data_IF_731456025804
#
_entry.id   IF_731456025804
#
_cell.length_a   1.000
_cell.length_b   1.000
_cell.length_c   1.000
_cell.angle_alpha   90.00
_cell.angle_beta   90.00
_cell.angle_gamma   90.00
#
_symmetry.space_group_name_H-M   'P 1'
#
loop_
_entity.id
_entity.type
_entity.pdbx_description
1 polymer ?
#
# COMPACT_ATOMS: atom_id res chain seq x y z
N UNK A 1 -26.74 50.64 34.67
CA UNK A 1 -25.37 49.69 34.23
C UNK A 1 -26.30 48.09 34.44
N UNK A 2 -26.05 47.74 33.13
CA UNK A 2 -26.87 46.33 32.83
C UNK A 2 -25.36 45.16 32.17
N UNK A 3 -24.88 43.90 32.86
CA UNK A 3 -23.96 43.68 32.61
C UNK A 3 -24.36 42.53 31.33
N UNK A 4 -24.05 42.50 30.30
CA UNK A 4 -24.33 41.62 29.05
C UNK A 4 -23.53 40.48 29.61
N UNK A 5 -24.69 38.95 30.11
CA UNK A 5 -24.18 37.75 29.74
C UNK A 5 -23.74 37.32 28.75
N UNK A 6 -22.60 37.42 28.55
CA UNK A 6 -21.40 36.46 27.13
C UNK A 6 -22.37 34.85 27.42
N UNK A 7 -23.04 34.61 26.40
CA UNK A 7 -22.72 33.45 26.20
C UNK A 7 -21.60 32.61 25.16
N UNK A 8 -21.34 31.85 26.60
CA UNK A 8 -19.75 30.98 25.93
C UNK A 8 -20.70 29.76 24.68
N UNK A 9 -20.68 30.10 23.21
CA UNK A 9 -20.88 29.23 22.47
C UNK A 9 -19.80 28.12 22.68
N UNK A 10 -20.72 26.82 22.76
CA UNK A 10 -20.14 25.89 22.90
C UNK A 10 -20.21 25.67 21.39
N UNK A 11 -18.44 24.67 20.95
CA UNK A 11 -17.93 24.19 19.88
C UNK A 11 -18.58 23.57 19.40
N UNK A 12 -19.14 23.92 18.10
CA UNK A 12 -20.02 23.08 17.92
C UNK A 12 -19.34 21.49 17.02
N UNK A 13 -19.84 20.22 17.91
CA UNK A 13 -19.50 18.82 17.71
C UNK A 13 -19.02 18.82 16.40
N UNK A 14 -18.40 19.08 15.68
CA UNK A 14 -17.73 18.35 14.08
C UNK A 14 -18.31 17.23 14.10
N UNK A 15 -19.23 16.65 13.46
CA UNK A 15 -20.24 15.85 12.73
C UNK A 15 -19.09 14.69 12.81
N UNK A 16 -18.01 14.55 13.08
CA UNK A 16 -17.14 13.01 13.31
C UNK A 16 -17.48 12.04 13.90
N UNK A 17 -18.36 10.90 13.33
CA UNK A 17 -18.77 9.63 13.93
C UNK A 17 -17.44 9.28 15.08
N UNK A 18 -18.11 8.24 15.63
CA UNK A 18 -16.91 7.47 16.56
C UNK A 18 -16.56 6.42 15.31
N UNK A 19 -14.71 5.67 15.34
CA UNK A 19 -14.03 4.97 15.00
C UNK A 19 -15.03 3.46 15.37
N UNK A 20 -15.30 3.14 13.62
CA UNK A 20 -16.13 2.20 13.79
C UNK A 20 -15.32 0.67 13.56
N UNK A 21 -14.54 -0.14 14.70
CA UNK A 21 -13.37 -0.84 14.64
C UNK A 21 -14.29 -2.13 13.69
N UNK A 22 -15.56 -2.59 14.00
CA UNK A 22 -15.73 -4.17 13.19
C UNK A 22 -15.78 -3.54 11.83
N UNK A 23 -16.10 -2.75 10.95
CA UNK A 23 -15.84 -2.43 9.91
C UNK A 23 -13.97 -2.87 9.28
N UNK A 24 -13.33 -1.16 9.99
CA UNK A 24 -11.89 -1.61 10.02
C UNK A 24 -10.70 -2.70 10.29
N UNK A 25 -11.50 -3.50 11.31
CA UNK A 25 -11.52 -4.84 11.29
C UNK A 25 -11.09 -5.92 10.10
N UNK A 26 -12.35 -5.99 9.45
CA UNK A 26 -13.10 -6.48 8.40
C UNK A 26 -12.55 -6.18 6.98
N UNK A 27 -12.39 -4.87 6.73
CA UNK A 27 -11.85 -4.64 5.56
C UNK A 27 -9.90 -4.54 5.59
N UNK A 28 -9.80 -4.61 6.88
CA UNK A 28 -7.90 -5.16 7.22
C UNK A 28 -8.08 -6.82 6.61
N UNK A 29 -8.76 -7.49 7.01
CA UNK A 29 -8.69 -8.50 6.64
C UNK A 29 -9.13 -9.32 5.30
N UNK A 30 -9.89 -8.59 4.88
CA UNK A 30 -10.50 -8.36 3.25
C UNK A 30 -9.24 -8.02 2.39
N UNK A 31 -8.25 -6.94 3.25
CA UNK A 31 -6.62 -6.49 2.14
C UNK A 31 -5.89 -7.70 2.29
N UNK A 32 -5.76 -8.44 3.72
CA UNK A 32 -4.84 -9.00 4.13
C UNK A 32 -5.47 -10.54 2.86
N UNK A 33 -6.34 -10.72 2.84
CA UNK A 33 -7.40 -11.86 1.45
C UNK A 33 -6.63 -11.39 0.46
N UNK A 34 -7.31 -9.86 -0.46
CA UNK A 34 -6.95 -9.96 -1.67
C UNK A 34 -5.01 -10.00 -2.30
N UNK A 35 -4.62 -9.42 -0.89
CA UNK A 35 -3.20 -9.77 -1.84
C UNK A 35 -2.26 -10.57 -1.18
N UNK A 36 -2.79 -11.64 -0.66
CA UNK A 36 -2.35 -12.81 -0.76
C UNK A 36 -2.82 -13.79 -2.20
N UNK A 37 -4.07 -13.23 -2.20
CA UNK A 37 -4.39 -13.68 -3.74
C UNK A 37 -3.10 -13.15 -4.73
N UNK A 38 -3.01 -12.36 -4.82
CA UNK A 38 -1.88 -11.88 -5.63
C UNK A 38 -0.15 -12.29 -5.29
N UNK A 39 -0.24 -12.47 -4.17
CA UNK A 39 1.29 -13.48 -3.92
C UNK A 39 1.43 -14.67 -4.07
N UNK A 40 0.23 -15.41 -4.53
CA UNK A 40 0.39 -16.36 -5.06
C UNK A 40 0.78 -16.68 -6.80
N UNK A 41 0.89 -15.49 -6.98
CA UNK A 41 1.39 -15.65 -8.58
C UNK A 41 2.70 -16.17 -8.60
N UNK A 42 3.67 -14.95 -8.26
CA UNK A 42 4.77 -15.29 -7.84
C UNK A 42 5.41 -16.31 -7.15
N UNK A 43 4.88 -16.31 -6.27
CA UNK A 43 4.91 -17.79 -5.23
C UNK A 43 4.88 -19.43 -6.56
N UNK A 44 4.02 -19.25 -7.75
CA UNK A 44 3.99 -20.13 -8.54
C UNK A 44 5.10 -20.11 -9.55
N UNK A 45 6.63 -19.65 -9.55
CA UNK A 45 6.64 -19.33 -10.56
C UNK A 45 7.45 -20.71 -10.79
N UNK A 46 8.73 -20.94 -10.15
CA UNK A 46 9.41 -22.62 -9.83
C UNK A 46 8.54 -22.97 -10.61
N UNK A 47 6.98 -23.54 -10.28
CA UNK A 47 6.60 -24.26 -10.44
C UNK A 47 6.02 -24.77 -12.00
N UNK A 48 5.64 -23.21 -12.42
CA UNK A 48 4.65 -22.86 -13.83
C UNK A 48 6.46 -22.92 -14.78
N UNK A 49 7.14 -22.86 -14.36
CA UNK A 49 8.97 -22.97 -14.73
C UNK A 49 8.97 -24.34 -15.03
N UNK A 50 8.93 -25.67 -13.98
CA UNK A 50 8.59 -26.71 -14.47
C UNK A 50 7.82 -27.57 -15.11
N UNK A 51 6.59 -27.03 -15.01
CA UNK A 51 5.34 -27.64 -15.29
C UNK A 51 5.32 -27.33 -16.63
N UNK A 52 5.20 -25.74 -17.48
CA UNK A 52 4.71 -25.69 -18.52
C UNK A 52 6.19 -25.35 -19.52
N UNK A 53 7.73 -25.31 -19.01
CA UNK A 53 8.74 -25.02 -19.49
C UNK A 53 8.78 -23.34 -19.65
N UNK A 54 8.06 -22.35 -18.67
CA UNK A 54 7.89 -21.10 -19.30
C UNK A 54 9.27 -20.52 -18.70
N UNK A 55 10.22 -19.63 -19.88
CA UNK A 55 10.89 -18.88 -19.85
C UNK A 55 11.18 -17.83 -18.57
N UNK A 56 12.35 -16.70 -17.94
CA UNK A 56 12.29 -16.47 -16.60
C UNK A 56 11.50 -15.11 -17.27
N UNK A 57 11.22 -14.90 -18.78
CA UNK A 57 10.96 -13.94 -19.92
C UNK A 57 9.37 -13.57 -19.58
N UNK A 58 9.25 -14.56 -19.63
CA UNK A 58 7.83 -15.01 -19.68
C UNK A 58 6.90 -14.96 -18.69
N UNK A 59 7.80 -15.49 -17.14
CA UNK A 59 7.74 -15.40 -15.66
C UNK A 59 7.48 -13.59 -15.31
N UNK A 60 8.44 -13.38 -15.83
CA UNK A 60 8.38 -11.55 -15.73
C UNK A 60 7.55 -10.95 -16.41
N UNK A 61 7.08 -11.38 -17.72
CA UNK A 61 5.83 -10.94 -18.14
C UNK A 61 4.90 -11.30 -17.36
N UNK A 62 4.78 -12.25 -16.56
CA UNK A 62 2.90 -12.32 -15.97
C UNK A 62 3.40 -11.36 -14.63
N UNK A 63 4.88 -11.20 -14.09
CA UNK A 63 4.81 -9.82 -13.06
C UNK A 63 4.37 -9.20 -13.42
N UNK A 64 5.09 -8.01 -14.41
CA UNK A 64 4.71 -7.22 -15.21
C UNK A 64 3.17 -6.91 -15.06
N UNK A 65 2.51 -8.04 -16.02
CA UNK A 65 1.15 -7.41 -16.30
C UNK A 65 0.50 -7.64 -15.35
N UNK A 66 0.69 -8.16 -14.33
CA UNK A 66 -0.03 -8.22 -12.93
C UNK A 66 0.14 -6.92 -12.25
N UNK A 67 1.36 -6.07 -12.04
CA UNK A 67 1.64 -4.70 -11.51
C UNK A 67 0.70 -3.78 -12.63
N UNK A 68 1.44 -3.74 -13.53
CA UNK A 68 0.94 -2.52 -14.54
C UNK A 68 -0.58 -2.70 -14.73
N UNK A 69 -1.84 -3.54 -14.24
CA UNK A 69 -2.99 -3.54 -14.69
C UNK A 69 -3.07 -3.10 -12.84
N UNK A 70 -2.85 -4.12 -12.19
CA UNK A 70 -3.41 -3.28 -10.91
C UNK A 70 -2.80 -2.01 -10.18
N UNK A 71 -1.48 -1.65 -11.01
CA UNK A 71 -1.05 -0.11 -10.38
C UNK A 71 -1.50 0.49 -11.11
N UNK A 72 -1.72 1.43 -12.56
CA UNK A 72 -2.09 1.69 -13.03
C UNK A 72 -3.61 2.14 -13.67
N UNK A 73 -4.18 0.88 -13.54
CA UNK A 73 -6.07 1.21 -13.26
C UNK A 73 -6.44 1.99 -11.75
N UNK A 74 -5.45 1.92 -11.06
CA UNK A 74 -6.23 2.50 -9.43
C UNK A 74 -6.45 3.84 -9.88
N UNK A 75 -5.44 4.50 -9.99
CA UNK A 75 -5.96 6.10 -10.14
C UNK A 75 -6.85 6.62 -11.00
N UNK A 76 -7.11 5.64 -12.41
CA UNK A 76 -8.51 6.01 -13.22
C UNK A 76 -9.54 5.75 -12.04
N UNK A 77 -9.62 4.22 -11.52
CA UNK A 77 -10.95 3.73 -11.00
C UNK A 77 -11.20 4.73 -9.87
N UNK A 78 -10.11 4.99 -9.04
CA UNK A 78 -10.72 5.97 -7.75
C UNK A 78 -11.08 7.18 -8.38
N UNK A 79 -10.25 8.10 -9.59
CA UNK A 79 -11.32 8.79 -9.66
C UNK A 79 -12.97 9.20 -10.39
N UNK A 80 -12.64 7.29 -10.93
CA UNK A 80 -14.15 7.43 -11.45
C UNK A 80 -15.37 7.64 -10.31
N UNK A 81 -14.69 6.68 -9.37
CA UNK A 81 -15.49 6.45 -7.57
C UNK A 81 -15.56 6.96 -6.93
N UNK A 82 -14.77 8.10 -7.12
CA UNK A 82 -15.14 9.61 -6.53
C UNK A 82 -15.91 10.39 -6.53
N UNK A 83 -16.47 10.04 -8.20
CA UNK A 83 -17.61 10.93 -8.61
C UNK A 83 -18.91 10.21 -8.44
N UNK A 84 -18.93 8.69 -8.43
CA UNK A 84 -19.85 7.53 -8.76
C UNK A 84 -19.65 6.62 -7.73
N UNK A 85 -19.55 6.67 -6.17
CA UNK A 85 -19.10 5.73 -5.33
C UNK A 85 -19.74 4.81 -5.66
N UNK A 86 -19.26 3.54 -5.60
CA UNK A 86 -20.01 2.22 -5.78
C UNK A 86 -19.87 1.40 -4.59
N UNK A 87 -20.82 1.09 -3.83
CA UNK A 87 -20.80 -0.15 -2.57
C UNK A 87 -19.99 -1.08 -2.76
N UNK A 88 -20.95 -1.73 -3.92
CA UNK A 88 -20.69 -3.42 -4.34
C UNK A 88 -19.34 -3.62 -5.25
N UNK A 89 -18.39 -2.48 -5.64
CA UNK A 89 -17.04 -2.36 -6.33
C UNK A 89 -16.18 -3.31 -5.69
N UNK A 90 -16.26 -3.14 -4.35
CA UNK A 90 -15.71 -4.41 -3.36
C UNK A 90 -15.82 -5.90 -3.63
N UNK A 91 -16.95 -6.46 -3.78
CA UNK A 91 -17.05 -7.78 -3.69
C UNK A 91 -16.63 -7.91 -5.37
N UNK A 92 -17.31 -7.36 -6.34
CA UNK A 92 -17.51 -7.72 -7.51
C UNK A 92 -15.52 -8.13 -7.98
N UNK A 93 -14.73 -6.85 -7.30
CA UNK A 93 -13.43 -7.11 -7.96
C UNK A 93 -12.55 -8.31 -7.35
N UNK A 94 -12.81 -8.82 -5.93
CA UNK A 94 -12.41 -9.64 -5.53
C UNK A 94 -12.97 -10.71 -6.11
N UNK A 95 -14.49 -11.20 -6.04
CA UNK A 95 -14.70 -12.39 -7.54
C UNK A 95 -14.19 -12.15 -8.82
N UNK A 96 -13.45 -11.18 -9.01
CA UNK A 96 -12.78 -11.00 -10.57
C UNK A 96 -11.42 -11.82 -10.37
N UNK A 97 -10.89 -11.43 -8.94
CA UNK A 97 -9.50 -12.35 -8.62
C UNK A 97 -9.99 -13.62 -8.44
N UNK A 98 -10.79 -13.62 -7.68
CA UNK A 98 -11.49 -15.07 -7.49
C UNK A 98 -11.56 -16.18 -8.88
N UNK A 99 -12.29 -15.60 -9.38
CA UNK A 99 -12.25 -16.03 -11.23
C UNK A 99 -10.69 -16.15 -11.68
N UNK A 100 -9.91 -15.39 -11.51
CA UNK A 100 -8.65 -15.11 -12.23
C UNK A 100 -7.99 -16.59 -11.37
N UNK A 101 -7.86 -16.78 -10.32
CA UNK A 101 -7.22 -17.73 -9.29
C UNK A 101 -7.81 -18.92 -9.88
N UNK A 102 -8.74 -19.20 -9.98
CA UNK A 102 -9.39 -20.43 -9.93
C UNK A 102 -8.99 -20.93 -11.70
N UNK A 103 -9.58 -19.49 -12.64
CA UNK A 103 -8.71 -19.94 -14.39
C UNK A 103 -7.62 -20.22 -14.13
N UNK A 104 -5.96 -19.80 -13.00
CA UNK A 104 -4.89 -20.03 -12.82
C UNK A 104 -4.38 -21.34 -12.97
N UNK A 105 -5.30 -22.04 -11.84
CA UNK A 105 -4.88 -23.42 -11.23
C UNK A 105 -4.94 -24.11 -12.50
N UNK A 106 -6.07 -24.01 -13.49
CA UNK A 106 -5.97 -25.05 -14.74
C UNK A 106 -5.71 -24.69 -16.02
N UNK A 107 -5.10 -23.07 -15.82
CA UNK A 107 -4.25 -22.58 -17.40
C UNK A 107 -3.67 -23.60 -18.06
N UNK A 108 -3.77 -23.80 -19.37
CA UNK A 108 -2.96 -24.60 -20.11
C UNK A 108 -1.70 -24.16 -20.95
N UNK A 109 -2.00 -22.57 -21.15
CA UNK A 109 -0.92 -21.90 -21.72
C UNK A 109 -0.44 -20.53 -21.09
N UNK A 110 0.46 -20.06 -21.55
CA UNK A 110 1.10 -19.00 -21.07
C UNK A 110 0.41 -17.70 -21.25
N UNK A 111 -0.69 -17.97 -22.55
CA UNK A 111 -1.74 -17.02 -23.11
C UNK A 111 -3.14 -17.09 -22.23
N UNK A 112 -3.53 -18.20 -21.56
CA UNK A 112 -4.38 -18.19 -20.37
C UNK A 112 -3.68 -17.65 -19.04
N UNK A 113 -2.81 -17.84 -18.52
CA UNK A 113 -2.21 -17.30 -17.53
C UNK A 113 -2.26 -15.86 -17.30
N UNK A 114 -1.48 -15.07 -18.30
CA UNK A 114 -1.91 -13.38 -18.59
C UNK A 114 -3.09 -13.63 -18.62
N UNK A 115 -4.48 -13.76 -19.41
CA UNK A 115 -6.15 -13.43 -19.04
C UNK A 115 -6.43 -13.61 -17.61
N UNK A 116 -5.82 -14.55 -16.81
CA UNK A 116 -6.45 -14.73 -15.41
C UNK A 116 -5.48 -14.00 -14.56
N UNK A 117 -4.48 -13.38 -14.88
CA UNK A 117 -3.37 -12.34 -14.23
C UNK A 117 -3.81 -11.18 -14.32
N UNK A 118 -4.38 -10.67 -15.60
CA UNK A 118 -5.33 -9.27 -16.03
C UNK A 118 -6.65 -9.29 -14.89
N UNK A 119 -7.37 -10.60 -14.80
CA UNK A 119 -8.79 -10.59 -13.84
C UNK A 119 -7.90 -10.39 -12.47
N UNK A 120 -6.83 -10.21 -12.15
CA UNK A 120 -6.71 -11.09 -10.67
C UNK A 120 -6.12 -9.50 -10.97
N UNK A 121 -5.38 -8.34 -11.68
CA UNK A 121 -4.90 -7.66 -11.46
C UNK A 121 -5.78 -6.71 -11.41
N UNK A 122 -7.07 -6.18 -12.24
CA UNK A 122 -8.44 -5.71 -12.35
C UNK A 122 -8.86 -5.75 -10.93
N UNK A 123 -8.79 -7.04 -10.25
CA UNK A 123 -9.56 -6.98 -8.84
C UNK A 123 -9.16 -6.20 -7.96
N UNK A 124 -7.69 -6.32 -7.63
CA UNK A 124 -6.49 -5.47 -7.22
C UNK A 124 -6.74 -4.14 -7.33
N UNK A 125 -6.52 -3.62 -9.04
CA UNK A 125 -6.90 -2.40 -9.06
C UNK A 125 -8.27 -1.25 -8.89
N UNK A 126 -9.37 -2.27 -8.49
CA UNK A 126 -10.55 -1.69 -7.73
C UNK A 126 -10.66 -1.89 -6.44
N UNK A 127 -9.78 -2.76 -5.82
CA UNK A 127 -9.91 -3.35 -4.41
C UNK A 127 -9.22 -2.36 -3.46
N UNK A 128 -8.64 -1.58 -4.02
CA UNK A 128 -6.97 -0.92 -3.34
C UNK A 128 -8.05 0.40 -2.89
N UNK A 129 -8.37 1.37 -4.25
CA UNK A 129 -9.01 3.05 -4.12
C UNK A 129 -10.27 2.72 -3.04
N UNK A 130 -11.37 1.72 -3.27
CA UNK A 130 -12.11 1.34 -2.44
C UNK A 130 -12.32 0.73 -1.21
N UNK A 131 -11.42 -0.30 -0.55
CA UNK A 131 -10.97 -0.45 0.21
C UNK A 131 -10.13 0.81 1.37
N UNK A 132 -9.54 1.64 0.72
CA UNK A 132 -9.19 2.79 1.48
C UNK A 132 -10.03 3.48 2.13
N UNK A 133 -11.21 4.13 0.44
CA UNK A 133 -12.55 4.98 1.28
C UNK A 133 -13.34 4.38 2.10
N UNK A 134 -13.26 3.26 2.22
CA UNK A 134 -14.57 2.24 3.17
C UNK A 134 -13.73 2.95 4.31
N UNK A 135 -12.23 2.56 4.83
CA UNK A 135 -11.24 2.49 5.82
C UNK A 135 -11.47 4.13 5.96
N UNK A 136 -11.28 4.87 5.35
CA UNK A 136 -11.37 6.33 5.39
C UNK A 136 -13.00 6.73 6.18
N UNK A 137 -13.89 6.48 5.61
CA UNK A 137 -14.70 6.31 5.91
C UNK A 137 -15.39 5.32 7.76
N UNK A 138 -14.74 4.83 8.10
CA UNK A 138 -15.02 4.26 9.37
C UNK A 138 -13.90 4.71 10.43
N UNK A 139 -13.01 5.36 10.14
CA UNK A 139 -12.04 6.28 11.07
C UNK A 139 -12.20 6.72 12.08
N UNK A 140 -13.79 7.87 11.52
CA UNK A 140 -13.53 8.83 12.79
C UNK A 140 -12.56 9.89 13.26
N UNK A 141 -12.32 9.81 14.00
CA UNK A 141 -11.27 10.57 13.90
C UNK A 141 -9.93 10.73 14.16
N UNK A 142 -9.56 9.17 13.77
CA UNK A 142 -8.33 8.33 13.78
C UNK A 142 -8.29 7.65 12.63
N UNK A 143 -7.79 8.79 11.15
CA UNK A 143 -7.50 8.37 9.95
C UNK A 143 -6.21 7.77 10.01
N UNK A 144 -5.30 8.17 10.58
CA UNK A 144 -3.90 7.82 10.86
C UNK A 144 -3.91 5.63 11.07
N UNK A 145 -4.77 5.36 11.86
CA UNK A 145 -4.76 4.40 12.86
C UNK A 145 -5.60 3.80 11.70
N UNK A 146 -6.61 4.24 11.14
CA UNK A 146 -7.73 3.52 10.25
C UNK A 146 -6.64 2.90 9.31
N UNK A 147 -6.30 3.60 8.39
CA UNK A 147 -4.86 3.49 7.29
C UNK A 147 -4.12 2.29 7.54
N UNK A 148 -3.66 2.15 8.64
CA UNK A 148 -2.54 1.26 9.22
C UNK A 148 -3.28 0.04 9.23
N UNK A 149 -4.66 -0.06 10.23
CA UNK A 149 -4.96 -1.34 9.98
C UNK A 149 -5.08 -2.33 8.80
N UNK A 150 -6.10 -0.48 7.35
CA UNK A 150 -6.06 -1.29 6.45
C UNK A 150 -4.81 -1.73 5.80
N UNK A 151 -3.49 -1.17 5.51
CA UNK A 151 -2.86 -1.42 4.91
C UNK A 151 -2.10 -2.54 5.74
N UNK A 152 -1.76 -2.33 7.08
CA UNK A 152 -0.77 -4.27 8.08
C UNK A 152 -1.66 -5.07 7.42
N UNK A 153 -3.46 -5.00 6.90
CA UNK A 153 -3.81 -6.58 6.26
C UNK A 153 -2.93 -6.62 4.81
N UNK A 154 -2.93 -5.85 3.83
CA UNK A 154 -2.10 -6.02 2.98
C UNK A 154 -0.53 -6.44 2.97
N UNK A 155 0.30 -5.81 3.74
CA UNK A 155 1.26 -6.22 3.91
C UNK A 155 1.30 -7.75 4.91
N UNK A 156 0.12 -7.92 5.36
CA UNK A 156 0.80 -9.75 5.93
C UNK A 156 0.08 -10.53 4.98
N UNK A 157 -0.67 -9.84 4.14
CA UNK A 157 -1.15 -11.10 2.90
C UNK A 157 0.12 -11.31 2.07
N UNK A 158 0.78 -10.10 1.51
CA UNK A 158 2.05 -10.62 0.94
C UNK A 158 3.37 -11.86 1.60
N UNK A 159 3.31 -11.23 2.85
CA UNK A 159 4.27 -12.54 3.68
C UNK A 159 3.95 -13.04 3.58
N UNK A 160 2.67 -13.55 3.47
CA UNK A 160 2.39 -15.51 3.43
C UNK A 160 2.90 -15.78 2.10
N UNK A 161 3.50 -15.12 0.91
CA UNK A 161 3.96 -15.57 -0.43
C UNK A 161 4.59 -17.18 0.37
N UNK A 162 5.98 -16.81 0.73
CA UNK A 162 6.75 -18.17 1.01
C UNK A 162 6.57 -19.07 2.02
N UNK A 163 5.61 -19.04 2.79
CA UNK A 163 4.75 -20.28 3.24
C UNK A 163 3.61 -20.87 2.58
N UNK A 164 2.82 -19.94 1.14
CA UNK A 164 2.11 -20.14 0.66
C UNK A 164 2.85 -21.59 -0.34
N UNK A 165 4.32 -21.32 -0.81
CA UNK A 165 4.46 -21.63 -2.26
C UNK A 165 5.16 -23.34 -1.30
N UNK A 166 5.81 -22.88 0.02
CA UNK A 166 6.74 -24.17 0.70
C UNK A 166 5.53 -25.14 0.85
N UNK A 167 4.33 -24.74 1.72
CA UNK A 167 3.34 -26.02 2.29
C UNK A 167 2.01 -25.90 1.52
N UNK A 168 1.86 -25.27 0.20
CA UNK A 168 0.94 -25.81 -0.78
C UNK A 168 0.79 -26.01 -2.20
N UNK A 169 1.67 -24.97 -2.68
CA UNK A 169 2.15 -25.67 -4.09
C UNK A 169 3.07 -26.43 -4.52
N UNK A 170 4.35 -26.44 -3.97
CA UNK A 170 5.48 -27.10 -3.99
C UNK A 170 4.67 -28.65 -3.59
N UNK A 171 3.61 -29.21 -2.75
CA UNK A 171 3.20 -30.98 -3.28
C UNK A 171 2.32 -30.85 -3.77
N UNK A 172 1.48 -29.06 -4.16
CA UNK A 172 0.17 -29.65 -5.07
C UNK A 172 0.39 -29.22 -6.24
N UNK A 173 1.14 -28.51 -6.73
CA UNK A 173 1.33 -28.29 -8.43
C UNK A 173 0.37 -26.96 -8.01
N UNK A 174 0.74 -26.93 -9.69
CA UNK A 174 -0.35 -26.12 -10.17
C UNK A 174 -1.84 -25.58 -9.67
N UNK A 175 -2.92 -27.10 -9.47
CA UNK A 175 -4.30 -27.20 -8.83
C UNK A 175 -4.28 -26.59 -7.72
N UNK A 176 -3.19 -26.50 -7.16
CA UNK A 176 -2.98 -26.31 -5.44
C UNK A 176 -3.77 -24.70 -5.66
N UNK A 177 -3.29 -24.03 -6.46
CA UNK A 177 -3.76 -22.97 -6.69
C UNK A 177 -5.43 -22.71 -6.32
N UNK A 178 -5.94 -23.34 -6.88
CA UNK A 178 -7.66 -23.59 -6.60
C UNK A 178 -8.23 -23.14 -5.46
N UNK A 179 -7.29 -23.50 -4.23
CA UNK A 179 -7.78 -23.58 -2.76
C UNK A 179 -7.88 -21.85 -2.26
N UNK A 180 -7.10 -21.22 -2.96
CA UNK A 180 -7.54 -19.95 -2.59
C UNK A 180 -8.58 -19.19 -3.39
N UNK A 181 -9.25 -19.97 -4.44
CA UNK A 181 -10.56 -19.38 -4.71
C UNK A 181 -11.44 -19.58 -3.41
N UNK A 182 -11.63 -20.33 -2.43
CA UNK A 182 -12.02 -20.40 -1.75
C UNK A 182 -11.87 -19.44 -0.54
N UNK A 183 -10.62 -19.05 -0.30
CA UNK A 183 -10.13 -17.97 0.10
C UNK A 183 -10.67 -16.06 -0.34
N UNK A 184 -10.64 -16.02 -1.54
CA UNK A 184 -11.46 -14.79 -2.08
C UNK A 184 -12.84 -15.45 -2.27
N UNK A 185 -13.51 -16.20 -2.07
CA UNK A 185 -14.86 -16.58 -1.95
C UNK A 185 -15.77 -15.90 -0.23
N UNK A 186 -14.18 -16.15 0.59
CA UNK A 186 -14.86 -15.50 1.82
C UNK A 186 -14.81 -14.48 2.41
N UNK A 187 -13.71 -13.88 1.60
CA UNK A 187 -13.32 -12.51 1.36
C UNK A 187 -14.85 -11.82 0.63
N UNK A 188 -15.18 -12.17 -0.50
CA UNK A 188 -16.31 -11.62 -0.90
C UNK A 188 -17.70 -11.70 0.09
N UNK A 189 -18.09 -13.00 0.38
CA UNK A 189 -18.90 -12.84 1.94
C UNK A 189 -18.69 -11.30 2.57
N UNK A 190 -17.31 -11.38 3.21
CA UNK A 190 -17.74 -9.95 3.62
C UNK A 190 -17.42 -9.07 3.54
N UNK A 191 -17.09 -8.55 2.40
CA UNK A 191 -17.02 -7.69 1.07
C UNK A 191 -18.72 -7.44 1.33
N UNK A 192 -19.74 -8.12 0.79
CA UNK A 192 -20.85 -8.18 0.87
C UNK A 192 -21.52 -7.32 1.87
N UNK A 193 -21.26 -7.93 3.14
CA UNK A 193 -21.93 -6.97 4.40
C UNK A 193 -20.78 -5.77 4.79
N UNK A 194 -19.85 -5.21 4.31
CA UNK A 194 -19.13 -3.82 4.19
C UNK A 194 -20.03 -3.20 2.88
N UNK A 195 -20.20 -3.87 1.68
CA UNK A 195 -20.84 -2.93 0.90
C UNK A 195 -22.32 -2.21 1.36
N UNK A 196 -23.12 -3.04 2.63
CA UNK A 196 -24.19 -3.02 2.63
C UNK A 196 -23.94 -1.74 4.09
N UNK A 197 -23.08 -1.47 4.29
CA UNK A 197 -22.57 -0.63 5.45
C UNK A 197 -22.16 0.38 5.19
N UNK A 198 -21.37 0.11 3.62
CA UNK A 198 -21.06 1.66 2.68
C UNK A 198 -22.45 1.50 2.22
N UNK A 199 -23.29 1.71 1.97
CA UNK A 199 -24.64 1.81 1.06
C UNK A 199 -25.43 2.92 1.84
N UNK A 200 -25.52 2.15 3.23
CA UNK A 200 -26.44 2.92 4.26
C UNK A 200 -25.50 4.38 4.51
N UNK A 201 -24.02 4.45 4.86
CA UNK A 201 -23.02 4.92 5.56
C UNK A 201 -23.49 6.31 4.37
N UNK A 202 -23.37 5.77 2.69
CA UNK A 202 -23.56 7.12 1.38
C UNK A 202 -24.57 7.83 1.59
N UNK A 203 -25.79 7.15 1.56
CA UNK A 203 -27.01 7.43 2.47
C UNK A 203 -27.15 8.82 3.18
N UNK A 204 -26.68 8.89 4.22
CA UNK A 204 -26.38 9.03 5.45
C UNK A 204 -25.66 10.55 4.92
N UNK A 205 -24.63 10.48 4.03
CA UNK A 205 -23.71 11.54 3.60
C UNK A 205 -24.84 12.25 2.69
N UNK A 206 -25.26 11.63 2.25
CA UNK A 206 -25.82 12.70 0.97
C UNK A 206 -27.04 13.56 1.70
N UNK A 207 -27.61 12.77 2.88
CA UNK A 207 -28.81 13.50 2.97
C UNK A 207 -28.09 14.29 4.20
N UNK A 208 -27.31 14.54 4.91
CA UNK A 208 -26.58 15.80 5.67
C UNK A 208 -26.02 16.67 4.29
N UNK A 209 -25.50 16.18 3.33
CA UNK A 209 -24.83 17.47 2.53
C UNK A 209 -25.78 18.28 2.08
N UNK A 210 -27.02 17.43 1.77
CA UNK A 210 -28.65 18.48 0.92
C UNK A 210 -28.88 19.45 2.33
N UNK A 211 -28.36 19.25 3.82
CA UNK A 211 -28.75 20.30 4.45
C UNK A 211 -27.29 21.24 4.80
N UNK A 212 -26.87 21.02 4.56
CA UNK A 212 -25.45 21.74 4.85
C UNK A 212 -25.48 22.98 3.37
N UNK A 213 -24.64 24.21 3.86
CA UNK A 213 -24.92 25.10 2.32
C UNK A 213 -23.44 24.99 1.69
N UNK A 214 -23.68 25.04 0.76
CA UNK A 214 -22.77 24.76 -0.77
C UNK A 214 -21.10 25.18 -0.11
N UNK A 215 -20.42 24.61 0.40
CA UNK A 215 -19.20 24.40 0.03
C UNK A 215 -18.86 25.24 -0.77
N UNK A 216 -17.96 26.61 -0.39
CA UNK A 216 -17.21 27.35 -1.31
C UNK A 216 -16.36 26.49 -2.28
N UNK A 217 -15.89 26.62 -3.01
CA UNK A 217 -15.26 26.29 -4.53
C UNK A 217 -13.17 27.01 -3.84
N UNK A 218 -12.69 25.72 -3.28
CA UNK A 218 -11.34 25.86 -3.00
C UNK A 218 -10.31 27.00 -3.66
N UNK A 219 -9.80 28.02 -3.31
CA UNK A 219 -9.39 29.71 -3.70
C UNK A 219 -8.09 28.73 -4.72
N UNK A 220 -7.67 28.99 -5.95
CA UNK A 220 -7.09 28.28 -7.13
C UNK A 220 -5.27 28.36 -6.01
N UNK A 221 -4.85 29.72 -5.01
CA UNK A 221 -3.68 29.37 -4.10
C UNK A 221 -3.58 28.48 -3.38
N UNK A 222 -4.47 28.01 -2.85
CA UNK A 222 -4.39 26.55 -2.11
C UNK A 222 -4.32 25.48 -2.82
N UNK A 223 -5.07 25.62 -4.02
CA UNK A 223 -4.76 24.26 -5.08
C UNK A 223 -3.24 24.10 -5.50
N UNK A 224 -3.00 25.35 -6.03
CA UNK A 224 -1.63 25.17 -6.42
C UNK A 224 -0.01 24.72 -5.44
N UNK A 225 -1.03 25.03 -4.11
CA UNK A 225 0.20 24.49 -3.16
C UNK A 225 -0.42 22.85 -2.60
N UNK A 226 -1.18 23.09 -2.77
CA UNK A 226 -1.85 21.15 -2.92
C UNK A 226 -1.07 20.61 -4.12
N UNK A 227 -1.36 20.90 -5.06
CA UNK A 227 -0.79 20.34 -5.96
C UNK A 227 1.15 19.88 -5.94
N UNK A 228 1.81 20.89 -5.59
CA UNK A 228 2.85 20.92 -5.06
C UNK A 228 3.21 19.67 -4.46
N UNK A 229 2.35 20.16 -3.09
CA UNK A 229 2.56 18.74 -1.75
C UNK A 229 3.00 17.31 -2.31
N UNK A 230 1.65 17.26 -3.11
CA UNK A 230 1.23 15.89 -3.91
C UNK A 230 2.43 15.62 -5.02
N UNK A 231 3.23 16.84 -5.62
CA UNK A 231 4.57 16.28 -6.14
C UNK A 231 5.31 15.73 -5.26
N UNK A 232 5.76 16.46 -4.76
CA UNK A 232 6.79 15.92 -3.07
C UNK A 232 6.56 14.75 -2.63
N UNK A 233 5.14 14.32 -2.44
CA UNK A 233 4.61 13.18 -1.93
C UNK A 233 5.05 12.20 -2.83
N UNK A 234 5.05 11.94 -4.07
CA UNK A 234 5.02 11.17 -5.05
C UNK A 234 6.38 10.96 -5.26
N UNK A 235 7.04 12.03 -5.38
CA UNK A 235 8.62 11.82 -5.20
C UNK A 235 9.03 11.16 -4.21
N UNK A 236 8.63 11.55 -2.68
CA UNK A 236 9.15 10.66 -1.60
C UNK A 236 8.62 9.39 -1.64
N UNK A 237 7.34 8.90 -2.10
CA UNK A 237 6.84 7.66 -2.34
C UNK A 237 7.83 6.63 -3.60
N UNK A 238 8.24 7.39 -4.55
CA UNK A 238 9.62 7.21 -5.44
C UNK A 238 10.62 6.43 -4.35
N UNK A 239 11.29 7.43 -3.86
CA UNK A 239 12.37 6.64 -2.90
C UNK A 239 12.26 5.77 -2.18
N UNK A 240 11.24 5.75 -1.58
CA UNK A 240 10.76 4.87 -0.36
C UNK A 240 10.49 3.54 -1.18
N UNK A 241 9.98 3.47 -2.24
CA UNK A 241 9.83 1.96 -3.06
C UNK A 241 10.71 1.52 -3.74
N UNK A 242 12.05 2.34 -4.45
CA UNK A 242 13.33 2.26 -4.32
C UNK A 242 14.13 1.33 -4.00
N UNK A 243 14.01 2.14 -2.53
CA UNK A 243 14.80 1.73 -1.72
C UNK A 243 14.64 0.20 -0.90
N UNK A 244 13.34 0.17 -0.84
CA UNK A 244 12.12 -0.98 -0.65
C UNK A 244 12.65 -2.28 -1.32
N UNK A 245 12.29 -1.48 -2.51
CA UNK A 245 12.76 -3.16 -3.47
C UNK A 245 14.06 -3.56 -3.44
N UNK A 246 14.90 -2.33 -3.37
CA UNK A 246 16.65 -2.77 -3.74
C UNK A 246 16.18 -4.06 -2.47
N UNK A 247 16.11 -3.60 -1.72
CA UNK A 247 16.38 -4.60 -0.06
C UNK A 247 15.39 -5.94 0.07
N UNK A 248 14.36 -5.88 -1.10
CA UNK A 248 13.45 -6.86 -1.23
C UNK A 248 13.33 -8.02 -2.02
N UNK A 249 14.57 -7.41 -3.03
CA UNK A 249 14.95 -8.10 -4.28
C UNK A 249 15.91 -8.33 -4.84
N UNK A 250 17.12 -7.53 -4.33
CA UNK A 250 18.69 -7.82 -4.16
C UNK A 250 19.13 -7.97 -3.29
N UNK A 251 18.58 -8.05 -2.06
CA UNK A 251 19.74 -7.68 -0.46
C UNK A 251 19.99 -8.97 -0.32
N UNK A 252 18.78 -9.94 -0.46
CA UNK A 252 19.08 -12.01 -0.56
C UNK A 252 20.76 -11.92 -1.35
N UNK A 253 20.93 -11.48 -2.12
CA UNK A 253 21.66 -11.75 -3.23
C UNK A 253 22.83 -11.26 -2.64
N UNK A 254 22.48 -10.03 -2.10
CA UNK A 254 24.30 -9.14 -1.48
C UNK A 254 24.81 -9.60 -0.55
N UNK A 255 23.49 -10.29 0.34
CA UNK A 255 23.96 -11.64 1.70
C UNK A 255 24.68 -12.67 1.47
N UNK A 256 24.69 -13.43 0.30
CA UNK A 256 24.86 -14.35 -0.18
C UNK A 256 26.45 -14.41 -0.80
N UNK A 257 26.42 -12.78 -1.50
CA UNK A 257 28.38 -12.84 -2.07
C UNK A 257 28.79 -11.95 -0.39
N UNK A 258 28.09 -11.21 0.05
CA UNK A 258 29.06 -10.50 0.93
C UNK A 258 29.55 -11.50 2.24
N UNK A 259 28.66 -12.29 2.64
CA UNK A 259 28.61 -12.98 4.14
C UNK A 259 28.64 -14.47 3.65
N UNK A 260 28.81 -14.65 2.59
CA UNK A 260 28.68 -16.23 2.28
C UNK A 260 27.51 -17.40 2.62
N UNK A 261 26.24 -16.72 2.89
CA UNK A 261 25.30 -17.08 3.78
C UNK A 261 24.65 -18.03 2.13
N UNK A 262 23.88 -19.01 2.70
CA UNK A 262 22.64 -19.88 2.28
C UNK A 262 21.82 -19.16 1.64
N UNK A 263 20.67 -19.51 0.73
CA UNK A 263 19.34 -19.11 0.10
C UNK A 263 18.76 -18.96 1.38
N UNK A 264 18.81 -19.97 2.28
CA UNK A 264 17.47 -19.69 2.81
C UNK A 264 17.73 -19.00 4.22
N UNK A 265 19.29 -18.65 4.60
CA UNK A 265 20.04 -17.52 5.45
C UNK A 265 19.39 -16.35 5.19
N UNK A 266 19.97 -15.86 3.81
CA UNK A 266 19.84 -14.86 3.24
C UNK A 266 18.10 -14.38 3.55
N UNK A 267 17.27 -15.25 2.73
CA UNK A 267 15.83 -14.85 2.84
C UNK A 267 15.03 -14.51 4.26
N UNK A 268 16.16 -14.96 5.52
CA UNK A 268 15.44 -14.61 6.81
C UNK A 268 16.01 -13.14 6.93
N UNK A 269 17.07 -12.58 6.48
CA UNK A 269 17.03 -10.96 6.51
C UNK A 269 15.67 -10.44 5.68
N UNK A 270 15.37 -10.87 4.63
CA UNK A 270 14.28 -10.20 3.79
C UNK A 270 12.78 -10.15 4.83
N UNK A 271 12.31 -11.57 5.00
CA UNK A 271 11.76 -11.64 6.14
C UNK A 271 11.66 -10.86 7.23
N UNK A 272 12.56 -10.53 7.78
CA UNK A 272 12.86 -9.63 9.63
C UNK A 272 12.41 -8.32 8.56
N UNK A 273 13.04 -7.76 7.63
CA UNK A 273 12.71 -6.25 6.68
C UNK A 273 11.18 -6.21 6.68
N UNK A 274 10.37 -7.24 6.05
CA UNK A 274 9.20 -6.97 5.73
C UNK A 274 8.34 -7.36 6.95
N UNK A 275 8.24 -7.96 8.02
CA UNK A 275 7.69 -8.29 9.20
C UNK A 275 7.58 -6.52 9.79
N UNK A 276 9.07 -6.86 10.07
CA UNK A 276 9.40 -5.48 11.02
C UNK A 276 8.25 -4.28 10.35
N UNK A 277 8.57 -4.23 8.80
CA UNK A 277 7.93 -3.53 8.18
C UNK A 277 6.54 -3.42 7.90
N UNK A 278 5.84 -4.60 8.21
CA UNK A 278 4.70 -4.37 8.81
C UNK A 278 4.35 -3.56 9.84
N UNK A 279 5.11 -3.91 10.96
CA UNK A 279 4.74 -3.31 12.50
C UNK A 279 5.26 -2.02 12.19
N UNK A 280 6.04 -1.24 11.69
CA UNK A 280 6.39 0.04 11.50
C UNK A 280 5.04 0.27 10.66
N UNK A 281 4.23 0.18 9.35
CA UNK A 281 3.37 0.52 9.06
C UNK A 281 2.09 0.74 10.01
N UNK A 282 1.46 -0.15 10.77
CA UNK A 282 1.28 0.13 11.61
C UNK A 282 0.95 1.01 13.16
N UNK A 283 2.32 1.19 13.47
CA UNK A 283 2.63 2.05 13.79
C UNK A 283 2.85 3.88 13.80
N UNK A 284 3.13 3.61 12.55
CA UNK A 284 3.03 4.81 11.68
C UNK A 284 1.38 5.72 11.80
N UNK A 285 0.46 4.88 11.47
CA UNK A 285 -1.25 5.62 11.99
C UNK A 285 -0.73 6.26 13.53
N UNK A 286 -0.48 5.65 14.25
CA UNK A 286 -0.95 6.28 15.74
C UNK A 286 -0.13 7.36 16.20
N UNK A 287 1.23 7.38 15.38
CA UNK A 287 2.39 8.32 15.23
C UNK A 287 1.99 9.72 14.77
N UNK A 288 1.14 9.15 13.21
CA UNK A 288 0.68 10.72 13.05
C UNK A 288 -0.19 11.13 13.58
N UNK A 289 -1.41 10.23 14.07
CA UNK A 289 -2.52 11.64 14.73
C UNK A 289 -1.65 12.00 16.28
N UNK A 290 -0.93 11.67 16.38
CA UNK A 290 -0.12 11.98 17.54
C UNK A 290 0.92 13.19 17.16
N UNK A 291 1.88 13.28 16.32
CA UNK A 291 2.89 14.06 15.99
C UNK A 291 2.89 14.95 14.69
N UNK A 292 1.79 14.20 14.02
CA UNK A 292 1.70 15.13 12.94
C UNK A 292 2.02 14.17 11.37
N UNK A 293 1.40 14.13 10.17
CA UNK A 293 1.59 13.29 9.25
C UNK A 293 3.24 14.04 8.79
N UNK A 294 3.08 15.13 8.36
CA UNK A 294 4.53 15.67 8.29
C UNK A 294 5.72 15.07 8.98
N UNK A 295 5.31 15.26 9.98
CA UNK A 295 6.65 14.94 10.72
C UNK A 295 6.71 13.33 10.84
N UNK A 296 5.95 12.37 10.66
CA UNK A 296 6.30 10.85 10.94
C UNK A 296 6.92 10.68 9.43
N UNK A 297 6.55 10.96 8.29
CA UNK A 297 6.91 11.23 6.92
C UNK A 297 8.46 11.57 6.76
N UNK A 298 8.72 12.57 7.22
CA UNK A 298 9.99 13.44 7.55
C UNK A 298 11.20 12.49 8.36
N UNK A 299 11.23 11.94 9.50
CA UNK A 299 11.69 10.73 10.28
C UNK A 299 11.70 10.03 9.55
N UNK A 300 10.47 9.10 8.86
CA UNK A 300 11.06 7.93 8.65
C UNK A 300 11.90 7.97 7.74
N UNK A 301 11.94 8.68 6.91
CA UNK A 301 13.05 8.98 5.82
C UNK A 301 14.33 9.17 6.24
N UNK A 302 14.39 10.07 6.94
CA UNK A 302 15.54 10.75 7.27
C UNK A 302 16.30 9.96 8.27
N UNK A 303 15.48 9.01 9.16
CA UNK A 303 16.02 8.53 10.26
C UNK A 303 16.65 6.77 9.82
N UNK A 304 16.28 6.79 8.58
CA UNK A 304 16.32 5.91 7.98
C UNK A 304 17.41 5.86 6.91
N UNK A 305 18.22 7.06 6.76
CA UNK A 305 18.81 7.22 6.18
C UNK A 305 20.62 7.16 6.62
N UNK A 306 20.57 7.25 7.95
CA UNK A 306 21.94 6.52 8.38
C UNK A 306 22.16 5.28 8.09
N UNK A 307 21.47 4.59 9.03
CA UNK A 307 21.31 2.99 8.81
C UNK A 307 21.26 2.66 7.75
N UNK A 308 20.57 3.13 6.68
CA UNK A 308 20.53 2.50 5.03
C UNK A 308 22.03 2.31 4.68
N UNK A 309 22.89 3.95 5.17
CA UNK A 309 24.39 4.29 4.82
C UNK A 309 25.22 2.94 5.47
N UNK A 310 24.91 2.67 6.71
CA UNK A 310 25.59 1.75 7.34
C UNK A 310 25.67 0.07 6.88
N UNK A 311 24.53 -0.19 5.84
CA UNK A 311 24.21 -1.23 5.73
C UNK A 311 25.26 -1.92 5.21
N UNK A 312 25.77 -1.34 3.63
CA UNK A 312 26.33 -1.99 3.13
C UNK A 312 28.20 -2.26 3.45
N UNK A 313 28.19 -1.69 4.51
CA UNK A 313 29.28 -1.95 5.24
C UNK A 313 29.39 -3.02 6.70
N UNK A 314 28.32 -2.96 7.26
CA UNK A 314 28.11 -4.04 8.13
C UNK A 314 28.55 -5.22 8.21
N UNK A 315 28.29 -6.32 9.41
CA UNK A 315 29.08 -7.75 9.24
C UNK A 315 27.79 -8.22 9.39
N UNK A 316 27.23 -9.43 9.00
CA UNK A 316 25.97 -9.75 9.27
C UNK A 316 25.20 -9.81 10.13
N UNK A 317 25.74 -9.93 11.56
CA UNK A 317 25.16 -9.89 12.52
C UNK A 317 24.06 -8.34 12.83
N UNK A 318 24.55 -7.45 12.70
CA UNK A 318 24.69 -6.24 12.64
C UNK A 318 24.09 -5.83 11.44
N UNK A 319 24.35 -6.03 10.19
CA UNK A 319 23.67 -5.72 9.19
C UNK A 319 22.13 -6.72 9.25
N UNK A 320 21.35 -7.70 9.97
CA UNK A 320 20.48 -8.19 10.05
C UNK A 320 19.87 -6.75 11.57
N UNK A 321 20.39 -6.80 12.07
CA UNK A 321 19.74 -5.86 13.24
C UNK A 321 19.15 -4.25 12.37
N UNK A 322 20.43 -3.88 11.74
CA UNK A 322 20.02 -3.01 10.64
C UNK A 322 18.83 -2.88 9.55
N UNK A 323 18.56 -3.64 9.02
CA UNK A 323 17.50 -4.15 8.01
C UNK A 323 16.02 -4.30 9.18
N UNK A 324 16.21 -4.76 10.10
CA UNK A 324 15.15 -5.26 11.49
C UNK A 324 14.50 -3.05 11.60
N UNK A 325 15.68 -2.41 11.90
CA UNK A 325 14.89 -1.38 12.41
C UNK A 325 14.72 -0.47 10.90
N UNK A 326 15.87 -0.30 10.11
CA UNK A 326 15.02 -0.08 8.46
C UNK A 326 14.14 0.05 8.33
N UNK A 327 13.15 -1.50 8.38
CA UNK A 327 11.98 -1.79 7.77
C UNK A 327 10.80 -1.23 8.90
N UNK A 328 10.92 -1.00 10.36
CA UNK A 328 9.96 -0.39 11.12
C UNK A 328 10.00 1.20 10.37
N UNK A 329 11.35 1.79 10.48
CA UNK A 329 11.28 3.01 10.33
C UNK A 329 10.61 3.61 9.26
N UNK A 330 11.41 3.02 7.93
CA UNK A 330 11.30 3.87 6.74
C UNK A 330 9.55 3.47 6.52
N UNK A 331 8.89 2.08 6.94
CA UNK A 331 7.45 1.83 6.42
C UNK A 331 6.26 2.87 7.17
N UNK A 332 6.63 3.31 8.37
CA UNK A 332 5.89 4.26 9.69
C UNK A 332 5.44 4.71 8.65
N UNK A 333 6.09 5.62 7.48
CA UNK A 333 5.53 6.66 6.67
C UNK A 333 4.22 6.04 5.85
N UNK A 334 3.49 4.37 5.32
CA UNK A 334 3.58 4.02 4.11
C UNK A 334 2.24 4.71 4.07
N UNK A 335 1.39 4.29 5.27
CA UNK A 335 -0.03 4.35 5.29
C UNK A 335 -0.50 5.82 5.54
N UNK A 336 0.81 6.99 6.12
CA UNK A 336 0.79 8.15 6.90
C UNK A 336 0.40 8.99 5.23
N UNK A 337 1.17 8.58 4.42
CA UNK A 337 1.89 9.18 3.21
C UNK A 337 0.03 9.18 2.54
N UNK A 338 -0.32 7.85 2.52
CA UNK A 338 -1.92 7.96 1.63
C UNK A 338 -2.49 8.97 2.39
N UNK A 339 -2.73 9.16 3.78
CA UNK A 339 -3.65 9.72 4.86
C UNK A 339 -3.83 11.21 4.03
N UNK A 340 -2.53 11.56 4.40
CA UNK A 340 -2.03 13.01 3.79
C UNK A 340 -2.12 13.41 2.64
N UNK A 341 -2.15 12.42 1.71
CA UNK A 341 -2.40 12.91 -0.14
C UNK A 341 -4.12 13.12 -0.10
N UNK A 342 -5.02 12.08 0.95
CA UNK A 342 -6.56 12.32 1.20
C UNK A 342 -6.80 13.92 1.87
N UNK A 343 -5.81 14.34 2.87
CA UNK A 343 -6.36 15.34 3.29
C UNK A 343 -5.98 16.56 2.31
N UNK A 344 -4.87 16.51 1.33
CA UNK A 344 -4.86 17.46 0.43
C UNK A 344 -5.49 17.70 -0.29
N UNK A 345 -6.83 16.61 -0.43
CA UNK A 345 -7.49 16.70 -1.85
C UNK A 345 -8.99 15.93 -1.14
N UNK A 346 -9.50 17.16 -0.18
CA UNK A 346 -11.01 16.04 -0.21
C UNK A 346 -12.00 15.90 -1.02
N UNK A 347 -12.47 14.87 -0.57
CA UNK A 347 -13.89 14.32 -1.76
C UNK A 347 -12.93 13.88 -3.04
N UNK A 348 -11.34 13.65 -2.74
CA UNK A 348 -10.57 12.54 -3.58
C UNK A 348 -10.28 11.39 -3.24
N UNK A 349 -11.00 10.75 -2.18
CA UNK A 349 -10.27 9.74 -1.26
C UNK A 349 -9.60 8.66 -2.20
N UNK A 350 -10.89 8.07 -3.17
CA UNK A 350 -10.40 7.02 -4.23
C UNK A 350 -8.89 7.39 -5.18
N UNK A 351 -9.20 8.65 -5.59
CA UNK A 351 -8.27 8.86 -6.64
C UNK A 351 -6.87 8.93 -5.71
N UNK A 352 -6.89 9.81 -4.31
CA UNK A 352 -5.81 9.94 -3.71
C UNK A 352 -5.07 8.41 -3.16
N UNK A 353 -5.61 7.84 -2.61
CA UNK A 353 -5.31 5.93 -2.26
C UNK A 353 -4.86 5.42 -3.61
N UNK A 354 -5.71 5.37 -4.85
CA UNK A 354 -5.02 4.94 -6.23
C UNK A 354 -3.56 5.55 -6.77
N UNK A 355 -3.74 6.53 -6.30
CA UNK A 355 -2.58 7.33 -6.81
C UNK A 355 -1.08 7.02 -5.73
N UNK A 356 -1.33 7.38 -4.25
CA UNK A 356 0.02 7.23 -3.44
C UNK A 356 0.45 5.67 -3.35
N UNK A 357 -0.90 4.41 -3.79
CA UNK A 357 -0.89 2.84 -3.08
C UNK A 357 -0.13 2.52 -4.63
N UNK A 358 -0.75 2.73 -5.42
CA UNK A 358 -0.57 2.51 -7.26
C UNK A 358 0.42 3.17 -7.51
N UNK A 359 1.20 3.79 -7.94
CA UNK A 359 2.59 4.57 -7.39
C UNK A 359 3.27 3.92 -7.24
N UNK A 360 3.39 4.02 -5.25
CA UNK A 360 4.15 2.68 -4.94
C UNK A 360 4.36 1.54 -5.36
N UNK A 361 3.46 0.76 -5.96
CA UNK A 361 3.75 -0.58 -6.74
C UNK A 361 4.67 -0.37 -8.11
N UNK A 362 3.97 0.99 -8.85
CA UNK A 362 3.79 0.62 -9.90
C UNK A 362 5.59 1.18 -9.87
N UNK A 363 5.53 2.20 -9.34
CA UNK A 363 7.35 2.77 -9.28
C UNK A 363 8.21 1.87 -8.74
N UNK A 364 7.88 0.67 -7.63
CA UNK A 364 8.53 -0.42 -7.51
C UNK A 364 8.87 -1.18 -8.37
N UNK A 365 7.83 -1.66 -9.94
CA UNK A 365 8.34 -2.80 -10.55
C UNK A 365 9.84 -2.12 -11.39
N UNK A 366 9.31 -0.63 -11.97
CA UNK A 366 10.21 0.01 -12.70
C UNK A 366 11.54 0.12 -11.95
N UNK A 367 11.37 0.36 -10.56
CA UNK A 367 12.83 0.18 -9.99
C UNK A 367 13.89 -1.12 -9.70
N UNK A 368 12.62 -2.04 -9.95
CA UNK A 368 13.26 -3.26 -10.12
C UNK A 368 14.13 -3.77 -11.00
N UNK A 369 13.61 -3.08 -12.31
CA UNK A 369 14.51 -3.35 -13.73
C UNK A 369 15.34 -2.58 -13.26
N UNK A 370 15.24 -1.15 -13.19
CA UNK A 370 16.14 -0.19 -13.36
C UNK A 370 17.52 -0.87 -12.30
N UNK A 371 17.01 -1.15 -11.00
CA UNK A 371 17.82 -1.50 -10.12
C UNK A 371 19.15 -3.02 -10.95
N UNK A 372 18.43 -4.02 -11.81
CA UNK A 372 19.21 -4.84 -11.69
C UNK A 372 19.68 -4.67 -13.34
N UNK A 373 19.71 -3.34 -13.74
CA UNK A 373 20.36 -3.07 -14.79
C UNK A 373 21.62 -2.41 -14.14
N UNK A 374 21.26 -2.00 -12.93
CA UNK A 374 23.03 -1.16 -12.63
C UNK A 374 23.45 -2.27 -11.46
N UNK A 375 22.99 -3.54 -11.10
CA UNK A 375 23.64 -4.10 -10.82
C UNK A 375 24.70 -5.08 -12.04
N UNK A 376 24.04 -5.24 -12.79
CA UNK A 376 24.53 -6.37 -13.99
C UNK A 376 25.88 -5.15 -14.93
N UNK A 377 25.59 -3.98 -14.67
CA UNK A 377 26.52 -2.86 -15.06
C UNK A 377 27.47 -2.56 -14.07
N UNK A 378 27.38 -2.27 -12.42
CA UNK A 378 28.72 -1.64 -11.84
C UNK A 378 28.68 -2.81 -10.59
N UNK A 379 27.90 -3.93 -10.57
CA UNK A 379 28.01 -5.23 -9.37
C UNK A 379 26.83 -4.80 -8.53
N UNK A 380 26.86 -5.63 -7.41
CA UNK A 380 25.85 -5.85 -6.03
C UNK A 380 26.06 -4.68 -5.04
N UNK A 381 27.33 -4.45 -4.86
CA UNK A 381 27.93 -4.00 -3.77
C UNK A 381 27.78 -2.28 -4.12
N UNK A 382 28.26 -1.77 -5.05
CA UNK A 382 27.90 -0.47 -5.79
C UNK A 382 26.63 0.13 -5.56
N UNK A 383 25.81 -0.81 -6.24
CA UNK A 383 24.15 -0.15 -6.75
C UNK A 383 23.73 -0.27 -5.31
N UNK A 384 23.91 -1.14 -4.06
CA UNK A 384 23.68 -0.74 -2.65
C UNK A 384 23.91 0.30 -2.11
N UNK A 385 25.46 0.40 -2.44
CA UNK A 385 26.00 1.72 -1.60
C UNK A 385 24.75 3.13 -2.35
N UNK A 386 24.54 3.31 -3.32
CA UNK A 386 24.19 4.24 -4.36
C UNK A 386 22.47 4.21 -4.34
N UNK A 387 21.87 2.94 -3.46
CA UNK A 387 20.48 3.12 -3.01
C UNK A 387 20.03 3.65 -1.79
N UNK A 388 21.45 3.23 -0.64
CA UNK A 388 21.00 3.86 0.63
C UNK A 388 21.58 5.60 0.54
N UNK A 389 21.46 6.12 -0.42
CA UNK A 389 21.27 7.82 -0.33
C UNK A 389 19.56 7.89 -0.49
N UNK A 390 19.00 7.26 -0.87
CA UNK A 390 17.54 7.06 -1.37
C UNK A 390 17.03 7.84 0.00
N UNK A 391 16.73 7.40 0.86
CA UNK A 391 16.40 7.66 1.91
C UNK A 391 16.34 9.55 2.34
N UNK A 392 17.62 10.20 1.78
CA UNK A 392 17.70 11.41 2.20
C UNK A 392 17.27 12.11 1.28
N UNK A 393 16.52 12.03 0.56
CA UNK A 393 15.39 12.50 -0.32
C UNK A 393 14.36 13.00 0.75
N UNK A 394 14.16 12.58 1.63
CA UNK A 394 13.12 12.82 3.15
C UNK A 394 13.47 14.28 3.59
N UNK A 395 14.45 14.69 3.13
CA UNK A 395 14.54 15.80 3.52
C UNK A 395 13.72 17.03 2.58
N UNK A 396 13.02 17.26 1.32
CA UNK A 396 12.03 17.52 0.45
C UNK A 396 10.69 17.20 1.89
N UNK A 397 10.57 16.65 2.57
CA UNK A 397 9.44 16.55 3.41
C UNK A 397 9.67 17.83 4.23
N UNK A 398 10.56 18.85 4.56
CA UNK A 398 10.48 20.03 4.81
C UNK A 398 9.09 20.64 4.34
N UNK A 399 9.34 20.83 2.90
CA UNK A 399 9.00 21.87 2.33
C UNK A 399 6.92 21.62 1.89
N UNK A 400 6.86 19.88 2.46
CA UNK A 400 5.73 20.06 3.09
C UNK A 400 4.83 20.91 3.92
N UNK A 401 3.66 21.42 3.36
CA UNK A 401 2.45 21.92 4.37
C UNK A 401 2.79 21.55 6.02
N UNK A 402 2.40 22.00 6.81
CA UNK A 402 1.73 21.59 8.20
C UNK A 402 0.13 20.90 7.86
N UNK A 403 0.00 19.68 9.30
CA UNK A 403 -1.07 19.25 9.06
C UNK A 403 -1.97 20.50 9.87
N UNK A 404 -2.20 21.59 10.39
CA UNK A 404 -2.58 22.44 10.95
C UNK A 404 -2.99 23.45 9.75
N UNK A 405 -1.70 23.50 8.78
CA UNK A 405 -2.02 24.58 7.29
C UNK A 405 -3.28 23.70 6.68
N UNK A 406 -2.69 22.30 6.15
CA UNK A 406 -3.91 21.90 5.49
C UNK A 406 -5.26 21.76 6.35
N UNK A 407 -5.33 21.71 7.48
CA UNK A 407 -7.04 21.75 8.25
C UNK A 407 -7.69 23.29 7.58
N UNK A 408 -6.58 24.11 8.30
CA UNK A 408 -7.44 25.39 7.79
C UNK A 408 -7.53 25.67 6.30
N UNK A 409 -6.83 24.94 5.17
CA UNK A 409 -7.31 24.94 3.62
C UNK A 409 -8.74 24.32 3.27
N UNK A 410 -8.90 23.17 4.46
CA UNK A 410 -10.01 22.27 4.10
C UNK A 410 -10.98 23.32 5.17
N UNK A 411 -11.10 24.37 6.15
CA UNK A 411 -12.01 24.81 6.79
C UNK A 411 -12.56 26.37 5.65
N UNK A 412 -11.70 26.63 5.39
CA UNK A 412 -11.31 27.85 3.82
C UNK A 412 -12.33 27.88 2.84
#
# INVERSE_FOLDING_TARGET
>A
MAIAARTKDKPQKSVTGSTVYPILLIIGICHMLNDTLQAVIPAMFPILERSMGLTFTQLGLIAFTLNMVSSVMQPAIGWYTDKRPMPYALPIALFSSAIGIFGLAFAPSFATILLCVVLIGLGSAIFHPEGSRVANMAAGPRRGLAQSIYQVGGNTGQAFAPLIAAFMLVPLGQPGVAWFTIVGMIAVGFLLYISRWYAGRLQTIRAQAKKAPAKAARSDIHRKSALTALGIIVFLIFARSWYGNAISNFYAFYAIEQYGLTIKESQTYIFLFLILGAIGTFLGGPLADRFGKKNVILVSLLASFPLALLLPFAGPVFAYVLLGLIGVILTSSFSVTVVYAQELFPGKIGTMSGLTVGLAFGMGAIGSVALGSFIDAFGLTPTMIGVAFLPILGILAFLLPSDQTISKWNES
#
